data_IF_716991738907
#
_entry.id   IF_716991738907
#
_cell.length_a   1.000
_cell.length_b   1.000
_cell.length_c   1.000
_cell.angle_alpha   90.00
_cell.angle_beta   90.00
_cell.angle_gamma   90.00
#
_symmetry.space_group_name_H-M   'P 1'
#
loop_
_entity.id
_entity.type
_entity.pdbx_description
1 polymer ?
#
# COMPACT_ATOMS: atom_id res chain seq x y z
N UNK A 1 -19.49 -14.19 17.64
CA UNK A 1 -18.41 -13.34 17.82
C UNK A 1 -17.06 -14.57 16.91
N UNK A 2 -16.38 -14.12 16.05
CA UNK A 2 -15.64 -14.82 15.52
C UNK A 2 -14.61 -14.03 15.37
N UNK A 3 -13.72 -13.36 16.21
CA UNK A 3 -12.48 -13.35 16.31
C UNK A 3 -11.22 -14.02 16.20
N UNK A 4 -11.34 -14.52 14.71
CA UNK A 4 -9.96 -15.18 14.31
C UNK A 4 -8.81 -14.01 14.71
N UNK A 5 -8.12 -14.58 15.06
CA UNK A 5 -6.52 -14.49 15.29
C UNK A 5 -5.87 -14.66 14.50
N UNK A 6 -5.14 -13.16 14.17
CA UNK A 6 -4.42 -12.72 13.01
C UNK A 6 -3.30 -13.86 12.70
N UNK A 7 -2.44 -14.15 13.67
CA UNK A 7 -1.48 -15.25 14.34
C UNK A 7 -1.00 -16.33 13.80
N UNK A 8 -2.67 -16.88 13.83
CA UNK A 8 -2.46 -18.04 13.54
C UNK A 8 -2.49 -19.04 11.94
N UNK A 9 -2.63 -17.75 11.57
CA UNK A 9 -2.57 -18.07 9.90
C UNK A 9 -0.96 -18.06 8.83
N UNK A 10 0.30 -17.60 9.60
CA UNK A 10 1.40 -17.33 9.53
C UNK A 10 2.14 -18.53 9.13
N UNK A 11 1.44 -20.10 8.73
CA UNK A 11 2.41 -21.26 8.29
C UNK A 11 3.08 -20.00 6.39
N UNK A 12 4.37 -20.19 6.08
CA UNK A 12 4.86 -19.95 4.98
C UNK A 12 4.27 -20.69 3.83
N UNK A 13 3.68 -20.00 3.07
CA UNK A 13 3.50 -21.16 1.77
C UNK A 13 4.30 -21.49 1.27
N UNK A 14 4.34 -23.03 0.75
CA UNK A 14 4.82 -23.23 -0.41
C UNK A 14 5.04 -22.85 -1.57
N UNK A 15 5.98 -22.50 -2.26
CA UNK A 15 6.64 -21.66 -3.41
C UNK A 15 6.84 -23.06 -4.47
N UNK A 16 6.17 -23.24 -5.62
CA UNK A 16 6.47 -24.00 -6.40
C UNK A 16 6.71 -23.16 -7.81
N UNK A 17 8.21 -23.79 -8.05
CA UNK A 17 9.07 -23.19 -8.95
C UNK A 17 8.81 -23.64 -10.38
N UNK A 18 9.44 -22.86 -11.13
CA UNK A 18 9.31 -23.50 -12.89
C UNK A 18 8.37 -24.56 -13.05
N UNK A 19 6.81 -23.52 -13.12
CA UNK A 19 5.82 -23.71 -14.06
C UNK A 19 6.29 -22.71 -15.06
N UNK A 20 5.72 -23.31 -16.08
CA UNK A 20 5.06 -23.27 -17.49
C UNK A 20 4.10 -21.61 -17.19
N UNK A 21 5.01 -20.23 -17.83
CA UNK A 21 4.25 -19.38 -17.72
C UNK A 21 2.99 -18.97 -17.96
N UNK A 22 2.39 -20.05 -18.98
CA UNK A 22 1.14 -20.00 -19.20
C UNK A 22 0.28 -20.96 -19.01
N UNK A 23 0.77 -21.68 -17.95
CA UNK A 23 -0.41 -22.77 -16.93
C UNK A 23 -1.01 -21.73 -16.43
N UNK A 24 -2.61 -22.29 -16.25
CA UNK A 24 -3.73 -21.85 -15.84
C UNK A 24 -3.46 -22.43 -14.20
N UNK A 25 -4.05 -21.39 -13.49
CA UNK A 25 -4.25 -21.90 -11.57
C UNK A 25 -5.47 -23.03 -11.70
N UNK A 26 -6.29 -23.76 -12.19
CA UNK A 26 -6.35 -24.94 -12.56
C UNK A 26 -5.82 -26.52 -12.89
N UNK A 27 -5.04 -26.34 -13.49
CA UNK A 27 -3.80 -26.95 -14.12
C UNK A 27 -3.19 -27.63 -13.01
N UNK A 28 -2.57 -26.56 -11.97
CA UNK A 28 -1.70 -26.70 -10.98
C UNK A 28 -2.94 -27.49 -9.80
N UNK A 29 -4.03 -26.88 -9.23
CA UNK A 29 -5.22 -27.44 -8.57
C UNK A 29 -5.42 -29.01 -8.92
N UNK A 30 -5.79 -29.40 -10.30
CA UNK A 30 -5.68 -31.33 -10.50
C UNK A 30 -3.99 -31.38 -10.40
N UNK A 31 -3.26 -30.94 -10.45
CA UNK A 31 -1.40 -31.94 -9.92
C UNK A 31 -2.11 -31.84 -8.43
N UNK A 32 -2.03 -31.44 -7.52
CA UNK A 32 -2.21 -31.09 -6.36
C UNK A 32 -3.75 -32.48 -5.60
N UNK A 33 -4.60 -32.06 -6.16
CA UNK A 33 -5.34 -33.03 -6.16
C UNK A 33 -5.22 -34.59 -6.30
N UNK A 34 -4.43 -34.90 -7.76
CA UNK A 34 -3.77 -35.99 -8.16
C UNK A 34 -2.44 -36.73 -6.75
N UNK A 35 -2.10 -35.78 -5.93
CA UNK A 35 -1.64 -36.21 -5.96
C UNK A 35 -2.25 -36.57 -4.07
N UNK A 36 -3.63 -36.03 -3.87
CA UNK A 36 -3.84 -36.14 -2.79
C UNK A 36 -3.79 -35.05 -1.57
N UNK A 37 -3.23 -34.27 -1.71
CA UNK A 37 -2.52 -33.49 -1.36
C UNK A 37 -3.53 -31.83 -0.80
N UNK A 38 -3.56 -31.75 0.77
CA UNK A 38 -5.23 -30.94 0.76
C UNK A 38 -4.37 -29.04 1.04
N UNK A 39 -5.31 -28.29 0.53
CA UNK A 39 -4.56 -27.26 0.34
C UNK A 39 -5.79 -26.05 0.82
N UNK A 40 -5.38 -24.92 1.17
CA UNK A 40 -6.04 -23.96 1.85
C UNK A 40 -6.58 -22.90 0.38
N UNK A 41 -4.96 -22.27 -0.44
CA UNK A 41 -5.29 -21.45 -1.20
C UNK A 41 -4.42 -21.96 -2.28
N UNK A 42 -4.55 -21.70 -3.44
CA UNK A 42 -4.01 -21.29 -4.59
C UNK A 42 -4.21 -20.15 -4.99
N UNK A 43 -2.48 -19.56 -6.11
CA UNK A 43 -1.99 -18.29 -5.86
C UNK A 43 -1.24 -18.17 -6.86
N UNK A 44 -1.33 -18.19 -8.32
CA UNK A 44 -0.70 -18.12 -9.18
C UNK A 44 -0.01 -17.11 -9.66
N UNK A 45 1.13 -16.27 -9.63
CA UNK A 45 1.29 -15.30 -10.50
C UNK A 45 1.30 -15.17 -11.88
N UNK A 46 1.09 -14.47 -12.26
CA UNK A 46 0.65 -14.01 -13.92
C UNK A 46 2.03 -13.67 -14.59
N UNK A 47 2.17 -14.41 -15.91
CA UNK A 47 3.89 -13.83 -15.96
C UNK A 47 5.10 -14.04 -15.11
N UNK A 48 4.99 -14.70 -14.18
CA UNK A 48 6.24 -15.91 -13.35
C UNK A 48 5.78 -17.18 -13.42
N UNK A 49 7.08 -17.02 -13.97
CA UNK A 49 7.07 -19.10 -13.64
C UNK A 49 7.06 -19.86 -12.31
N UNK A 50 6.22 -19.20 -11.32
CA UNK A 50 6.28 -20.15 -9.88
C UNK A 50 4.76 -19.73 -9.56
N UNK A 51 4.10 -20.60 -8.50
CA UNK A 51 2.57 -20.39 -7.86
C UNK A 51 2.81 -20.53 -6.42
N UNK A 52 1.99 -19.82 -5.55
CA UNK A 52 1.92 -20.50 -4.28
C UNK A 52 0.56 -20.89 -3.78
N UNK A 53 1.17 -21.86 -2.83
CA UNK A 53 0.47 -22.90 -1.97
C UNK A 53 0.19 -22.71 -0.70
N UNK A 54 -0.95 -22.24 -0.31
CA UNK A 54 -1.36 -21.61 1.08
C UNK A 54 -2.11 -22.99 1.72
N UNK A 55 -1.01 -23.78 2.80
CA UNK A 55 -1.80 -24.93 3.65
C UNK A 55 -2.20 -24.36 4.96
N UNK A 56 -2.88 -25.00 5.32
CA UNK A 56 -3.84 -24.73 7.01
C UNK A 56 -2.29 -26.02 7.64
N UNK A 57 -2.00 -26.71 7.45
CA UNK A 57 -0.91 -27.82 8.29
C UNK A 57 0.18 -27.45 7.63
N UNK A 58 1.44 -27.47 8.79
CA UNK A 58 2.43 -28.08 8.11
C UNK A 58 2.74 -29.36 7.66
N UNK A 59 2.06 -30.05 8.35
CA UNK A 59 2.50 -31.46 7.68
C UNK A 59 1.90 -31.93 6.34
N UNK A 60 0.55 -31.05 5.97
CA UNK A 60 0.79 -31.11 4.57
C UNK A 60 1.46 -30.67 3.48
N UNK A 61 2.06 -29.56 4.28
CA UNK A 61 3.40 -28.97 3.30
C UNK A 61 4.53 -29.75 3.39
N UNK A 62 4.62 -30.26 4.00
CA UNK A 62 5.64 -31.28 3.94
C UNK A 62 5.73 -32.48 3.09
N UNK A 63 4.62 -32.91 3.13
CA UNK A 63 4.16 -33.99 2.15
C UNK A 63 4.34 -33.03 0.55
N UNK A 64 3.66 -32.07 0.56
CA UNK A 64 3.21 -31.72 -0.58
C UNK A 64 4.99 -31.18 -1.34
N UNK A 65 5.84 -31.23 -0.98
CA UNK A 65 7.43 -30.73 -1.01
C UNK A 65 7.74 -32.07 -1.49
N UNK A 66 7.84 -33.71 -0.40
CA UNK A 66 8.39 -34.73 -0.57
C UNK A 66 7.59 -35.00 -2.26
N UNK A 67 6.56 -35.05 -2.26
CA UNK A 67 5.58 -35.85 -3.81
C UNK A 67 5.98 -34.83 -4.70
N UNK A 68 6.23 -33.87 -4.62
CA UNK A 68 5.84 -32.90 -5.91
C UNK A 68 6.99 -32.33 -6.29
N UNK A 69 8.25 -32.15 -5.22
CA UNK A 69 9.57 -31.73 -6.26
C UNK A 69 10.26 -33.12 -6.52
N UNK A 70 10.58 -32.57 -8.07
CA UNK A 70 11.16 -32.92 -8.79
C UNK A 70 10.15 -33.47 -9.90
N UNK A 71 9.04 -33.78 -9.62
CA UNK A 71 8.20 -33.97 -10.75
C UNK A 71 8.37 -33.18 -12.02
N UNK A 72 7.73 -33.93 -13.33
CA UNK A 72 7.43 -33.62 -14.48
C UNK A 72 6.07 -33.00 -15.04
N UNK A 73 6.12 -32.07 -15.49
CA UNK A 73 4.74 -30.99 -15.15
C UNK A 73 5.27 -30.51 -16.42
N UNK A 74 4.05 -30.65 -17.69
CA UNK A 74 4.05 -29.34 -18.66
C UNK A 74 5.63 -29.14 -19.31
N UNK A 75 6.45 -30.05 -19.78
CA UNK A 75 7.71 -30.45 -20.15
C UNK A 75 8.41 -29.40 -19.54
N UNK A 76 8.20 -29.10 -18.00
CA UNK A 76 9.60 -28.73 -17.06
C UNK A 76 9.53 -29.67 -15.88
N UNK A 77 10.84 -29.71 -15.27
CA UNK A 77 10.55 -30.47 -14.09
C UNK A 77 10.28 -29.14 -12.85
N UNK A 78 9.06 -29.40 -11.79
CA UNK A 78 8.85 -28.88 -10.75
C UNK A 78 9.74 -28.80 -9.55
N UNK A 79 9.64 -27.47 -8.98
CA UNK A 79 10.61 -27.70 -8.17
C UNK A 79 9.96 -27.07 -6.48
N UNK A 80 10.06 -27.51 -5.85
CA UNK A 80 9.13 -26.78 -4.40
C UNK A 80 9.90 -26.12 -3.08
N UNK A 81 10.19 -25.10 -3.19
CA UNK A 81 10.65 -24.68 -2.07
C UNK A 81 9.62 -24.21 -0.62
N UNK A 82 10.37 -23.99 0.32
CA UNK A 82 9.72 -22.93 1.14
C UNK A 82 10.73 -21.62 1.48
N UNK A 83 10.09 -20.17 0.66
CA UNK A 83 11.18 -19.71 0.39
C UNK A 83 10.06 -18.18 1.10
N UNK A 84 10.62 -17.94 2.06
CA UNK A 84 10.34 -17.38 3.43
C UNK A 84 10.66 -15.40 2.99
N UNK A 85 11.72 -15.81 1.95
CA UNK A 85 12.28 -14.46 1.58
C UNK A 85 11.32 -13.91 0.52
N UNK A 86 11.34 -14.63 -0.37
CA UNK A 86 10.27 -14.23 -1.62
C UNK A 86 8.58 -14.22 -1.31
N UNK A 87 8.12 -14.82 -0.07
CA UNK A 87 6.61 -14.21 0.55
C UNK A 87 6.84 -13.14 1.16
N UNK A 88 7.79 -12.54 1.97
CA UNK A 88 7.62 -10.93 2.34
C UNK A 88 8.04 -10.24 1.26
N UNK A 89 8.93 -10.47 0.34
CA UNK A 89 9.11 -9.22 -1.35
C UNK A 89 7.92 -9.13 -1.47
N UNK A 90 6.79 -10.19 -1.96
CA UNK A 90 5.99 -10.41 -2.60
C UNK A 90 4.57 -9.38 -1.85
N UNK A 91 4.81 -10.05 -0.51
CA UNK A 91 3.84 -8.91 0.92
C UNK A 91 4.15 -7.51 0.89
N UNK A 92 5.00 -7.18 0.22
CA UNK A 92 5.82 -5.55 0.45
C UNK A 92 5.14 -5.30 -0.93
N UNK A 93 5.62 -6.26 -2.26
CA UNK A 93 5.16 -5.71 -3.28
C UNK A 93 3.19 -5.43 -3.52
N UNK A 94 2.95 -6.28 -2.89
CA UNK A 94 1.15 -5.82 -2.73
C UNK A 94 0.63 -4.59 -1.77
N UNK A 95 1.73 -4.79 -0.66
CA UNK A 95 1.05 -2.98 -0.05
C UNK A 95 1.37 -1.95 -0.37
N UNK A 96 2.26 -2.11 -1.17
CA UNK A 96 2.84 -0.77 -2.16
C UNK A 96 2.02 -0.67 -3.15
N UNK A 97 1.40 -1.72 -3.96
CA UNK A 97 0.30 -1.72 -5.06
C UNK A 97 -0.82 -1.10 -4.69
N UNK A 98 -1.12 -1.92 -3.67
CA UNK A 98 -3.21 -1.16 -2.91
C UNK A 98 -2.31 0.17 -2.26
N UNK A 99 -1.56 0.51 -1.64
CA UNK A 99 -0.92 2.26 -1.42
C UNK A 99 -1.24 2.98 -2.79
N UNK A 100 -0.54 2.68 -3.84
CA UNK A 100 -0.56 3.35 -5.34
C UNK A 100 -1.74 3.37 -6.05
N UNK A 101 -2.61 2.47 -5.83
CA UNK A 101 -3.27 2.22 -6.11
C UNK A 101 -5.03 3.12 -5.26
N UNK A 102 -4.57 2.93 -3.99
CA UNK A 102 -5.51 3.96 -2.91
C UNK A 102 -5.10 5.75 -3.41
N UNK A 103 -4.02 6.14 -3.88
CA UNK A 103 -3.77 7.55 -3.61
C UNK A 103 -4.23 8.04 -5.35
N UNK A 104 -4.61 6.90 -6.49
CA UNK A 104 -5.63 7.59 -7.41
C UNK A 104 -7.32 7.61 -7.24
N UNK A 105 -7.90 7.28 -6.76
CA UNK A 105 -9.16 7.06 -6.06
C UNK A 105 -9.68 7.03 -4.77
N UNK A 106 -8.91 7.02 -3.93
CA UNK A 106 -9.31 6.65 -2.37
C UNK A 106 -9.31 7.89 -1.41
N UNK A 107 -9.55 9.30 -1.95
CA UNK A 107 -10.03 9.78 -1.21
C UNK A 107 -11.28 9.63 -1.04
N UNK A 108 -11.63 9.01 -0.49
CA UNK A 108 -13.79 8.91 0.21
C UNK A 108 -13.37 10.56 0.84
N UNK A 109 -13.98 11.53 -0.27
CA UNK A 109 -14.63 12.71 -0.09
C UNK A 109 -15.60 12.51 1.26
N UNK A 110 -15.32 12.80 2.48
CA UNK A 110 -16.19 12.68 3.22
C UNK A 110 -17.36 13.76 3.14
N UNK A 111 -18.47 12.76 2.70
CA UNK A 111 -19.54 13.53 1.90
C UNK A 111 -20.06 14.18 3.02
N UNK A 112 -19.77 15.71 3.14
CA UNK A 112 -20.40 16.08 3.86
C UNK A 112 -22.05 16.38 3.83
N UNK A 113 -22.92 16.41 4.70
CA UNK A 113 -24.26 16.08 4.80
C UNK A 113 -24.75 17.71 4.65
N UNK A 114 -25.05 17.63 3.12
CA UNK A 114 -25.80 18.84 3.07
C UNK A 114 -26.84 19.18 3.37
N UNK A 115 -26.70 19.99 4.60
CA UNK A 115 -28.21 20.14 5.30
C UNK A 115 -29.50 20.59 4.74
N UNK A 116 -28.47 22.24 3.99
CA UNK A 116 -29.20 23.10 3.84
C UNK A 116 -29.11 23.69 2.48
N UNK A 117 -29.36 24.46 1.73
CA UNK A 117 -29.55 24.88 0.26
C UNK A 117 -28.10 25.40 -0.32
N UNK A 118 -27.75 26.25 1.05
CA UNK A 118 -26.79 27.53 1.49
C UNK A 118 -25.49 26.92 1.39
N UNK A 119 -25.32 25.67 1.79
CA UNK A 119 -24.31 24.70 2.01
C UNK A 119 -24.07 24.14 0.90
N UNK A 120 -24.57 23.74 -0.13
CA UNK A 120 -24.57 23.26 -1.20
C UNK A 120 -23.72 24.54 -2.38
N UNK A 121 -24.17 25.60 -2.19
CA UNK A 121 -24.13 26.81 -3.00
C UNK A 121 -22.84 27.59 -2.12
N UNK A 122 -22.68 27.62 -1.08
CA UNK A 122 -21.29 28.31 -0.51
C UNK A 122 -21.57 27.55 0.90
N UNK A 123 -20.44 26.31 0.78
CA UNK A 123 -20.00 25.17 1.73
C UNK A 123 -18.62 26.01 2.95
N UNK A 124 -18.38 26.85 2.48
CA UNK A 124 -17.35 27.46 3.54
C UNK A 124 -17.71 28.74 4.30
N UNK A 125 -19.33 29.20 4.11
CA UNK A 125 -19.80 30.96 4.29
C UNK A 125 -19.87 30.64 6.42
N UNK A 126 -20.47 29.62 6.88
CA UNK A 126 -20.04 29.36 8.37
C UNK A 126 -18.49 29.74 8.88
N UNK A 127 -17.61 29.82 8.14
CA UNK A 127 -16.25 29.90 8.60
C UNK A 127 -15.95 31.12 8.71
N UNK A 128 -15.05 31.64 9.90
CA UNK A 128 -14.36 33.20 9.23
C UNK A 128 -13.59 33.14 7.89
N UNK A 129 -13.45 34.46 7.33
CA UNK A 129 -13.00 34.27 5.92
C UNK A 129 -11.23 33.84 5.97
N UNK A 130 -10.47 34.33 7.23
CA UNK A 130 -8.75 33.53 7.26
C UNK A 130 -9.13 32.53 6.82
N UNK A 131 -9.86 31.59 7.89
CA UNK A 131 -10.45 30.21 7.65
C UNK A 131 -10.41 30.03 6.35
N UNK A 132 -11.60 30.39 5.31
CA UNK A 132 -11.89 29.88 4.06
C UNK A 132 -10.70 29.87 3.38
N UNK A 133 -9.88 30.87 3.58
CA UNK A 133 -8.73 31.40 2.87
C UNK A 133 -7.88 30.36 2.66
N UNK A 134 -7.41 29.69 4.00
CA UNK A 134 -6.41 28.62 4.59
C UNK A 134 -6.79 27.48 3.47
N UNK A 135 -8.81 27.04 3.68
CA UNK A 135 -8.89 25.86 3.15
C UNK A 135 -8.78 25.62 1.45
N UNK A 136 -9.06 26.71 1.16
CA UNK A 136 -8.96 27.41 -0.30
C UNK A 136 -8.02 27.38 -0.87
N UNK A 137 -6.74 27.29 -0.50
CA UNK A 137 -5.61 27.49 -0.35
C UNK A 137 -4.84 26.05 -0.60
N UNK A 138 -5.25 25.61 0.33
CA UNK A 138 -4.94 24.08 0.72
C UNK A 138 -5.34 23.30 0.09
N UNK A 139 -6.67 23.00 -0.85
CA UNK A 139 -7.20 22.32 -1.76
C UNK A 139 -6.46 22.62 -2.94
N UNK A 140 -6.25 24.06 -4.05
CA UNK A 140 -5.73 23.95 -4.75
C UNK A 140 -4.13 23.56 -4.35
N UNK A 141 -2.93 23.44 -3.29
CA UNK A 141 -1.99 23.19 -3.20
C UNK A 141 -2.07 21.69 -3.62
N UNK A 142 -3.27 20.99 -2.36
CA UNK A 142 -3.27 19.52 -3.15
C UNK A 142 -3.65 18.93 -4.05
N UNK A 143 -4.78 19.15 -4.86
CA UNK A 143 -5.33 19.06 -5.98
C UNK A 143 -5.07 19.55 -7.13
N UNK A 144 -4.01 20.75 -7.15
CA UNK A 144 -3.60 21.67 -8.51
C UNK A 144 -2.07 21.17 -8.17
N UNK A 145 -1.16 21.99 -7.01
CA UNK A 145 -0.03 21.80 -7.06
C UNK A 145 0.77 20.46 -7.02
N UNK A 146 0.26 20.06 -6.09
CA UNK A 146 0.95 18.71 -5.28
C UNK A 146 0.97 17.73 -6.55
N UNK A 147 -0.07 17.59 -7.37
CA UNK A 147 -0.18 16.57 -8.68
C UNK A 147 0.71 16.84 -9.77
N UNK A 148 0.97 18.39 -10.25
CA UNK A 148 1.46 18.84 -11.03
C UNK A 148 3.18 18.69 -10.86
N UNK A 149 4.00 19.20 -9.44
CA UNK A 149 5.11 18.74 -9.24
C UNK A 149 4.76 17.39 -9.09
N UNK A 150 4.27 16.34 -8.63
CA UNK A 150 4.70 14.94 -8.38
C UNK A 150 4.43 14.30 -10.37
N UNK A 151 3.93 15.10 -11.29
CA UNK A 151 4.19 14.66 -12.74
C UNK A 151 5.19 15.32 -13.13
N UNK A 152 6.17 16.27 -12.96
CA UNK A 152 6.96 16.58 -12.91
C UNK A 152 8.29 15.96 -12.41
N UNK A 153 8.58 15.48 -11.04
CA UNK A 153 8.90 14.89 -10.47
C UNK A 153 9.20 13.10 -11.23
N UNK A 154 8.05 12.55 -11.69
CA UNK A 154 8.19 11.43 -11.96
C UNK A 154 8.86 11.50 -13.67
N UNK A 155 8.24 12.25 -14.52
CA UNK A 155 9.37 12.73 -16.04
C UNK A 155 10.20 13.04 -15.47
N UNK A 156 11.10 13.64 -14.60
CA UNK A 156 12.20 13.94 -14.18
C UNK A 156 13.33 12.38 -13.67
N UNK A 157 12.41 11.69 -12.68
CA UNK A 157 13.25 10.54 -12.68
C UNK A 157 13.13 9.55 -13.69
N UNK A 158 12.25 9.53 -14.63
CA UNK A 158 11.53 8.75 -16.17
C UNK A 158 13.22 8.88 -17.03
N UNK A 159 13.46 10.03 -17.28
CA UNK A 159 14.94 11.05 -17.96
C UNK A 159 15.84 10.61 -17.05
N UNK A 160 15.97 10.62 -16.15
CA UNK A 160 16.92 9.83 -15.61
C UNK A 160 17.69 8.29 -15.67
N UNK A 161 16.79 7.53 -15.91
CA UNK A 161 16.76 6.48 -15.52
C UNK A 161 16.55 5.72 -17.30
N UNK A 162 16.29 6.59 -18.04
CA UNK A 162 16.51 6.31 -19.64
C UNK A 162 17.49 6.32 -20.10
N UNK A 163 18.59 7.72 -19.63
CA UNK A 163 19.37 7.81 -19.38
C UNK A 163 21.26 6.44 -19.01
N UNK A 164 20.29 6.06 -17.84
CA UNK A 164 21.09 4.86 -17.31
C UNK A 164 21.16 3.93 -18.06
N UNK A 165 19.77 3.75 -18.94
CA UNK A 165 19.81 2.55 -19.76
C UNK A 165 20.44 2.58 -21.20
N UNK A 166 20.04 3.94 -21.66
CA UNK A 166 21.22 4.63 -23.34
C UNK A 166 22.10 4.86 -23.21
N UNK A 167 23.29 3.88 -23.36
CA UNK A 167 24.79 4.94 -23.18
C UNK A 167 24.75 6.48 -24.09
N UNK A 168 25.40 6.58 -23.57
CA UNK A 168 26.63 7.87 -24.03
C UNK A 168 25.84 8.84 -25.58
N UNK A 169 24.53 9.34 -25.26
CA UNK A 169 24.24 10.16 -26.62
C UNK A 169 24.53 11.61 -25.71
N UNK A 170 25.41 12.46 -26.32
CA UNK A 170 26.09 13.85 -25.86
C UNK A 170 24.95 14.69 -25.93
N UNK A 171 23.80 15.17 -25.00
CA UNK A 171 22.83 16.40 -25.35
C UNK A 171 23.38 17.00 -24.03
N UNK A 172 23.77 18.51 -24.35
CA UNK A 172 24.81 19.47 -23.60
C UNK A 172 23.67 20.55 -23.27
N UNK A 173 24.08 20.73 -21.73
CA UNK A 173 23.65 21.28 -21.02
C UNK A 173 22.23 22.15 -20.56
N UNK A 174 21.61 21.43 -19.60
CA UNK A 174 20.08 21.89 -18.78
C UNK A 174 20.33 21.38 -17.66
N UNK A 175 20.81 22.28 -16.40
CA UNK A 175 21.15 21.90 -15.20
C UNK A 175 20.18 20.52 -14.51
N UNK A 176 20.60 19.66 -14.03
CA UNK A 176 20.16 17.59 -13.47
C UNK A 176 19.71 17.91 -12.34
N UNK A 177 19.58 19.45 -11.64
CA UNK A 177 19.17 19.52 -10.25
C UNK A 177 17.17 19.56 -10.33
N UNK A 178 16.47 18.42 -9.99
CA UNK A 178 14.88 19.07 -9.08
C UNK A 178 14.63 20.19 -8.76
N UNK A 179 13.82 21.36 -9.87
CA UNK A 179 13.84 22.34 -9.38
C UNK A 179 13.17 22.69 -7.51
N UNK A 180 14.66 23.62 -7.81
CA UNK A 180 14.73 24.17 -5.80
C UNK A 180 13.10 24.38 -5.09
N UNK A 181 12.08 24.59 -5.96
CA UNK A 181 10.66 25.19 -5.81
C UNK A 181 10.01 23.69 -5.50
N UNK A 182 10.10 23.00 -6.44
CA UNK A 182 9.42 21.89 -6.35
C UNK A 182 10.27 20.82 -5.16
N UNK A 183 11.48 20.60 -4.66
CA UNK A 183 12.29 20.64 -3.68
C UNK A 183 11.86 20.87 -2.28
N UNK A 184 11.59 22.07 -2.07
CA UNK A 184 11.13 23.28 -1.41
C UNK A 184 9.54 23.34 -1.31
N UNK A 185 8.52 22.47 -1.81
CA UNK A 185 7.12 22.23 -1.47
C UNK A 185 7.03 20.89 -1.16
N UNK A 186 7.82 19.86 -0.76
CA UNK A 186 7.97 18.82 -0.58
C UNK A 186 8.53 18.42 1.15
N UNK A 187 9.36 19.52 1.18
CA UNK A 187 9.77 19.93 2.83
C UNK A 187 8.99 20.52 3.18
N UNK A 188 8.23 21.40 2.94
CA UNK A 188 6.91 21.51 4.06
C UNK A 188 6.10 20.64 4.09
N UNK A 189 5.59 20.25 3.09
CA UNK A 189 4.90 19.05 3.82
C UNK A 189 4.94 18.45 4.32
N UNK A 190 6.39 17.80 4.77
CA UNK A 190 6.54 17.24 6.07
C UNK A 190 6.42 17.73 7.55
N UNK A 191 6.93 18.79 7.15
CA UNK A 191 7.02 19.69 8.07
C UNK A 191 4.99 19.88 8.65
N UNK A 192 4.56 20.33 8.00
CA UNK A 192 3.07 20.69 8.03
C UNK A 192 2.47 19.40 8.94
N UNK A 193 2.73 18.16 8.08
CA UNK A 193 2.42 17.03 8.82
C UNK A 193 3.45 16.38 10.39
N UNK A 194 4.32 16.73 10.46
CA UNK A 194 4.59 16.66 11.55
C UNK A 194 3.85 17.55 12.73
N UNK A 195 3.76 18.86 12.56
CA UNK A 195 3.07 20.03 13.13
C UNK A 195 1.33 19.39 13.73
N UNK A 196 0.98 19.02 12.44
CA UNK A 196 -0.34 17.89 12.76
C UNK A 196 -0.69 16.98 13.52
N UNK A 197 0.91 16.08 13.51
CA UNK A 197 0.62 14.96 14.03
C UNK A 197 0.66 15.78 15.99
N UNK A 198 1.69 16.47 16.07
CA UNK A 198 1.78 16.66 17.67
C UNK A 198 1.16 18.10 18.33
N UNK A 199 0.27 18.75 17.54
CA UNK A 199 -1.03 19.50 17.79
C UNK A 199 -2.65 19.00 18.17
N UNK A 200 -2.46 17.36 18.03
CA UNK A 200 -3.29 16.58 18.14
C UNK A 200 -2.81 15.91 19.52
N UNK A 201 -1.76 15.63 19.87
CA UNK A 201 -1.26 15.04 21.79
C UNK A 201 -1.41 15.99 22.73
N UNK A 202 -1.61 17.81 22.25
CA UNK A 202 -1.48 18.12 23.33
C UNK A 202 -2.77 18.75 24.15
N UNK A 203 -4.13 18.16 23.14
CA UNK A 203 -5.71 18.28 23.46
C UNK A 203 -5.60 17.53 24.61
N UNK A 204 -5.19 16.08 24.32
CA UNK A 204 -6.03 15.12 25.67
C UNK A 204 -4.91 15.23 26.62
N UNK A 205 -4.24 16.56 27.17
CA UNK A 205 -3.75 16.75 28.20
C UNK A 205 -4.45 17.24 29.93
N UNK A 206 -5.51 18.02 29.26
CA UNK A 206 -5.74 19.21 30.78
C UNK A 206 -7.63 19.05 30.66
N UNK A 207 -7.78 17.51 31.47
CA UNK A 207 -8.51 17.79 32.33
C UNK A 207 -8.62 16.59 33.95
N UNK A 208 -7.77 17.39 34.50
CA UNK A 208 -7.83 16.94 35.99
C UNK A 208 -7.92 17.78 36.96
N UNK A 209 -8.15 18.87 37.22
CA UNK A 209 -8.44 20.17 38.51
C UNK A 209 -9.53 21.00 38.75
N UNK A 210 -9.95 21.19 39.96
CA UNK A 210 -10.81 21.54 40.70
C UNK A 210 -12.32 20.74 40.42
N UNK A 211 -12.91 20.81 41.16
CA UNK A 211 -13.17 20.94 42.68
C UNK A 211 -14.78 20.75 43.15
N UNK A 212 -14.27 20.94 44.52
CA UNK A 212 -15.52 20.32 45.14
C UNK A 212 -15.70 20.36 46.41
N UNK A 213 -15.52 21.28 47.55
CA UNK A 213 -16.00 21.54 48.92
C UNK A 213 -17.43 21.28 49.18
N UNK A 214 -17.93 20.43 49.62
CA UNK A 214 -19.04 20.03 50.74
C UNK A 214 -18.64 20.24 51.57
N UNK A 215 -19.45 21.54 52.46
CA UNK A 215 -19.45 21.33 53.89
C UNK A 215 -21.38 20.99 54.31
N UNK A 216 -20.97 20.18 55.29
CA UNK A 216 -22.14 19.76 56.09
C UNK A 216 -22.07 19.97 57.38
N UNK A 217 -23.11 20.72 58.03
CA UNK A 217 -23.89 21.70 58.92
C UNK A 217 -25.25 19.84 59.06
N UNK A 218 -24.57 19.36 60.18
CA UNK A 218 -25.51 19.20 61.31
C UNK A 218 -25.38 18.41 62.49
#
# INVERSE_FOLDING_TARGET
>A
TNNGSKEDNELAPAVIVNIHPQESKKSIEKLLAKHQIKYKKVKKVPGKGFALVYFEESSNRKECIAKMDGQFFHSKTITVKIDEEKFQNIRHQQKREREANRDEHGSKRQRHEVVRATDAVTPLAHLPYPEQLKLKSDRLRRDCVLKVARGVKKAFRQRLNDRKKGGAGTFVGRDLTVPKWISNLFANERQQEEVAKNGEEEKTGAQSGGGGSGEDNH
#
